data_IF_397807365446
#
_entry.id   IF_397807365446
#
_cell.length_a   1.000
_cell.length_b   1.000
_cell.length_c   1.000
_cell.angle_alpha   90.00
_cell.angle_beta   90.00
_cell.angle_gamma   90.00
#
_symmetry.space_group_name_H-M   'P 1'
#
loop_
_entity.id
_entity.type
_entity.pdbx_description
1 polymer ?
#
# COMPACT_ATOMS: atom_id res chain seq x y z
N UNK A 1 34.66 66.58 -14.50
CA UNK A 1 35.16 64.89 -15.14
C UNK A 1 35.87 64.59 -14.69
N UNK A 2 35.22 63.65 -13.40
CA UNK A 2 36.08 62.26 -13.13
C UNK A 2 36.10 60.96 -13.44
N UNK A 3 36.80 59.64 -13.61
CA UNK A 3 37.12 58.68 -14.48
C UNK A 3 36.04 58.10 -13.43
N UNK A 4 34.76 56.89 -14.17
CA UNK A 4 34.13 55.73 -13.55
C UNK A 4 34.90 54.67 -13.30
N UNK A 5 35.45 53.91 -12.53
CA UNK A 5 36.01 52.89 -12.25
C UNK A 5 35.28 51.30 -12.22
N UNK A 6 35.67 50.85 -13.38
CA UNK A 6 35.05 49.30 -13.77
C UNK A 6 35.15 48.39 -12.68
N UNK A 7 34.05 48.21 -11.79
CA UNK A 7 34.56 46.86 -10.88
C UNK A 7 34.27 45.55 -11.60
N UNK A 8 34.12 44.89 -12.16
CA UNK A 8 33.93 43.11 -12.40
C UNK A 8 34.35 42.66 -11.17
N UNK A 9 33.23 42.21 -11.23
CA UNK A 9 32.65 41.16 -10.51
C UNK A 9 32.30 39.87 -10.81
N UNK A 10 32.79 38.72 -11.57
CA UNK A 10 32.89 37.48 -11.76
C UNK A 10 32.46 36.63 -10.40
N UNK A 11 31.12 36.29 -10.23
CA UNK A 11 30.30 35.30 -9.34
C UNK A 11 30.77 34.51 -9.79
N UNK A 12 31.64 33.64 -9.80
CA UNK A 12 31.42 31.96 -9.96
C UNK A 12 30.45 31.32 -9.47
N UNK A 13 29.38 31.01 -10.00
CA UNK A 13 28.19 30.26 -9.33
C UNK A 13 28.78 28.85 -9.90
N UNK A 14 29.00 28.03 -8.49
CA UNK A 14 30.03 26.67 -8.49
C UNK A 14 28.46 25.46 -8.18
N UNK A 15 27.83 25.19 -9.51
CA UNK A 15 26.81 24.54 -9.45
C UNK A 15 27.20 22.93 -8.86
N UNK A 16 26.57 22.92 -7.58
CA UNK A 16 26.90 21.69 -6.79
C UNK A 16 26.20 20.55 -7.44
N UNK A 17 26.61 19.75 -8.14
CA UNK A 17 25.64 18.27 -8.37
C UNK A 17 26.04 17.46 -7.75
N UNK A 18 24.37 17.41 -7.06
CA UNK A 18 24.56 16.46 -5.89
C UNK A 18 24.00 15.07 -6.73
N UNK A 19 25.14 14.13 -6.96
CA UNK A 19 25.26 12.91 -7.23
C UNK A 19 24.30 12.22 -6.30
N UNK A 20 23.04 12.18 -5.92
CA UNK A 20 21.77 10.97 -4.84
C UNK A 20 22.54 9.70 -5.40
N UNK A 21 23.49 8.89 -4.55
CA UNK A 21 23.83 7.77 -4.61
C UNK A 21 22.48 6.73 -4.04
N UNK A 22 21.82 6.37 -4.95
CA UNK A 22 20.44 5.36 -4.80
C UNK A 22 21.50 4.40 -4.28
N UNK A 23 21.61 4.38 -2.86
CA UNK A 23 21.73 2.47 -2.60
C UNK A 23 20.63 1.83 -3.04
N UNK A 24 21.80 0.83 -3.62
CA UNK A 24 21.42 -0.37 -4.10
C UNK A 24 20.20 -0.91 -3.08
N UNK A 25 18.93 -0.84 -2.70
CA UNK A 25 18.01 -1.59 -2.05
C UNK A 25 17.73 -2.72 -3.15
N UNK A 26 18.07 -3.77 -3.08
CA UNK A 26 17.01 -4.57 -4.15
C UNK A 26 15.78 -4.30 -4.53
N UNK A 27 15.14 -3.91 -5.37
CA UNK A 27 13.71 -3.48 -5.58
C UNK A 27 12.64 -4.07 -4.96
N UNK A 28 12.20 -3.45 -3.93
CA UNK A 28 11.07 -4.18 -3.21
C UNK A 28 10.45 -5.31 -3.58
N UNK A 29 10.44 -6.77 -3.24
CA UNK A 29 10.15 -7.65 -4.35
C UNK A 29 8.40 -7.76 -3.75
N UNK A 30 7.70 -7.25 -4.82
CA UNK A 30 6.04 -7.12 -5.08
C UNK A 30 5.44 -8.28 -3.88
N UNK A 31 6.15 -9.05 -4.14
CA UNK A 31 5.69 -10.60 -2.80
C UNK A 31 5.97 -9.85 -1.20
N UNK A 32 7.30 -8.92 -1.29
CA UNK A 32 7.04 -8.60 0.77
C UNK A 32 6.14 -7.38 0.62
N UNK A 33 5.66 -6.42 -0.53
CA UNK A 33 4.62 -5.61 -0.16
C UNK A 33 3.37 -6.35 -0.07
N UNK A 34 2.97 -7.58 -0.63
CA UNK A 34 1.52 -7.97 -0.34
C UNK A 34 1.47 -9.28 0.91
N UNK A 35 2.62 -9.38 1.63
CA UNK A 35 3.38 -10.09 2.66
C UNK A 35 2.78 -9.09 3.85
N UNK A 36 3.56 -7.90 3.71
CA UNK A 36 3.49 -6.55 4.56
C UNK A 36 2.42 -6.29 4.73
N UNK A 37 1.18 -6.17 3.60
CA UNK A 37 0.11 -5.65 3.91
C UNK A 37 -0.73 -6.88 4.56
N UNK A 38 -0.71 -7.78 4.41
CA UNK A 38 -1.61 -8.73 4.68
C UNK A 38 -0.93 -9.19 6.61
N UNK A 39 0.17 -9.02 6.86
CA UNK A 39 0.61 -8.75 8.30
C UNK A 39 0.23 -7.63 8.99
N UNK A 40 0.45 -6.80 8.22
CA UNK A 40 -0.20 -5.24 9.08
C UNK A 40 -1.47 -5.14 9.51
N UNK A 41 -2.38 -6.23 8.25
CA UNK A 41 -3.88 -6.63 9.12
C UNK A 41 -3.96 -7.28 10.46
N UNK A 42 -3.28 -8.28 9.90
CA UNK A 42 -3.10 -9.41 11.29
C UNK A 42 -2.54 -8.92 12.10
N UNK A 43 -2.02 -7.82 12.25
CA UNK A 43 -1.01 -7.14 13.61
C UNK A 43 -2.17 -5.65 14.03
N UNK A 44 -2.79 -5.45 13.20
CA UNK A 44 -3.27 -4.37 13.18
C UNK A 44 -2.23 -3.01 12.98
N UNK A 45 -0.88 -3.63 12.61
CA UNK A 45 0.22 -1.95 12.30
C UNK A 45 0.23 -0.72 11.56
N UNK A 46 -0.33 -0.10 11.67
CA UNK A 46 -0.33 1.52 10.94
C UNK A 46 0.78 1.77 10.47
N UNK A 47 1.77 1.65 11.13
CA UNK A 47 3.05 2.01 10.10
C UNK A 47 3.52 0.95 9.25
N UNK A 48 3.33 -0.43 9.11
CA UNK A 48 3.62 -1.09 8.12
C UNK A 48 2.72 -1.07 6.98
N UNK A 49 1.33 -0.63 7.15
CA UNK A 49 0.51 -0.04 6.37
C UNK A 49 0.38 0.95 5.49
N UNK A 50 1.24 1.82 6.30
CA UNK A 50 1.64 3.10 5.96
C UNK A 50 2.93 3.36 5.34
N UNK A 51 3.72 2.34 5.41
CA UNK A 51 4.67 2.68 4.18
C UNK A 51 4.57 1.59 2.99
N UNK A 52 3.29 1.00 2.83
CA UNK A 52 3.56 0.18 1.63
C UNK A 52 2.00 1.18 0.64
N UNK A 53 1.17 1.65 1.56
CA UNK A 53 0.08 2.57 0.92
C UNK A 53 0.85 3.71 -0.18
N UNK A 54 0.34 3.88 -1.40
CA UNK A 54 0.53 5.06 -2.28
C UNK A 54 -0.24 6.32 -1.48
N UNK A 55 0.50 7.18 -1.33
CA UNK A 55 -0.20 8.79 -0.79
C UNK A 55 -1.90 9.16 -1.68
N UNK A 56 -1.53 8.54 -2.62
CA UNK A 56 -2.81 8.70 -3.52
C UNK A 56 -3.78 6.99 -3.99
N UNK A 57 -3.51 6.33 -2.60
CA UNK A 57 -4.21 4.90 -2.94
C UNK A 57 -5.65 5.02 -2.51
N UNK A 58 -6.82 4.15 -3.09
CA UNK A 58 -8.03 4.23 -2.37
C UNK A 58 -8.54 3.17 -2.55
N UNK A 59 -8.88 2.80 -1.30
CA UNK A 59 -9.91 1.37 -0.77
C UNK A 59 -11.68 1.46 -1.32
N UNK A 60 -11.99 0.92 -1.56
CA UNK A 60 -13.52 0.55 -2.34
C UNK A 60 -14.19 -0.59 -1.67
N UNK A 61 -15.26 -0.26 -1.41
CA UNK A 61 -16.24 -1.55 -0.52
C UNK A 61 -17.70 -1.60 -1.34
N UNK A 62 -18.27 -2.07 -1.27
CA UNK A 62 -19.69 -2.41 -1.14
C UNK A 62 -20.51 -2.29 0.39
N UNK A 63 -21.17 -1.23 0.25
CA UNK A 63 -22.40 -0.91 1.71
C UNK A 63 -23.83 -1.25 0.98
N UNK A 64 -24.75 -2.01 1.00
CA UNK A 64 -25.81 -2.18 0.23
C UNK A 64 -25.16 -2.32 -1.51
N UNK A 65 -26.15 -1.54 -1.47
CA UNK A 65 -26.09 -0.91 -3.07
C UNK A 65 -24.94 -0.10 -3.34
N UNK A 66 -24.61 0.51 -2.78
CA UNK A 66 -23.03 1.40 -2.91
C UNK A 66 -22.25 1.56 -2.83
N UNK A 67 -21.09 1.76 -3.09
CA UNK A 67 -19.58 1.68 -2.76
C UNK A 67 -19.48 2.63 -2.35
N UNK A 68 -18.35 2.60 -1.13
CA UNK A 68 -18.50 3.53 -0.46
C UNK A 68 -16.70 3.42 -0.92
N UNK A 69 -16.10 4.59 -0.75
CA UNK A 69 -14.62 4.74 -0.90
C UNK A 69 -13.64 5.56 0.13
N UNK A 70 -12.66 4.83 0.63
CA UNK A 70 -11.68 5.11 1.52
C UNK A 70 -10.45 6.09 0.82
N UNK A 71 -9.70 7.44 1.11
CA UNK A 71 -8.46 7.76 0.81
C UNK A 71 -7.23 7.24 2.06
N UNK A 72 -5.92 6.92 1.56
CA UNK A 72 -5.40 6.78 2.46
C UNK A 72 -5.53 7.28 3.36
N UNK A 73 -5.76 8.71 3.52
CA UNK A 73 -5.70 8.97 4.66
C UNK A 73 -6.82 8.32 5.91
N UNK A 74 -8.09 8.23 5.28
CA UNK A 74 -9.08 7.68 5.75
C UNK A 74 -8.55 6.03 6.44
N UNK A 75 -8.10 4.99 5.75
CA UNK A 75 -7.48 4.05 5.58
C UNK A 75 -6.28 3.62 7.03
N UNK A 76 -5.69 5.16 6.75
CA UNK A 76 -5.05 5.01 7.73
C UNK A 76 -4.85 5.44 9.19
N UNK A 77 -6.07 6.34 9.12
CA UNK A 77 -6.87 6.61 10.99
C UNK A 77 -7.84 5.10 11.48
N UNK A 78 -8.70 4.98 10.37
CA UNK A 78 -8.87 3.74 11.01
C UNK A 78 -7.95 2.50 11.39
N UNK A 79 -6.83 2.12 10.65
CA UNK A 79 -5.87 1.50 10.91
C UNK A 79 -5.23 1.93 12.59
N UNK A 80 -4.87 3.10 12.91
CA UNK A 80 -4.39 3.74 14.17
C UNK A 80 -5.32 3.27 14.95
N UNK A 81 -6.85 3.33 14.71
CA UNK A 81 -7.59 3.64 15.93
C UNK A 81 -7.41 2.04 16.69
N UNK A 82 -7.25 1.05 15.38
CA UNK A 82 -7.13 -0.21 16.12
C UNK A 82 -5.99 -1.24 16.26
N UNK A 83 -4.97 -0.06 16.76
CA UNK A 83 -3.74 0.18 16.46
C UNK A 83 -3.28 -1.50 17.55
N UNK A 84 -2.42 -2.15 17.36
CA UNK A 84 -1.74 -3.21 18.36
C UNK A 84 -2.99 -4.72 18.84
N UNK A 85 -4.25 -4.28 18.20
CA UNK A 85 -5.21 -5.20 18.51
C UNK A 85 -4.66 -6.78 16.99
N UNK A 86 -4.33 -7.99 17.72
CA UNK A 86 -4.07 -8.90 16.72
C UNK A 86 -5.22 -9.90 16.20
N UNK A 87 -5.93 -9.82 14.91
CA UNK A 87 -6.70 -10.00 14.16
C UNK A 87 -7.19 -11.58 14.57
N UNK A 88 -7.86 -12.25 14.92
CA UNK A 88 -8.00 -13.94 14.90
C UNK A 88 -8.43 -14.68 13.49
N UNK A 89 -7.79 -13.88 12.32
CA UNK A 89 -7.92 -14.78 11.45
C UNK A 89 -6.95 -15.56 11.13
N UNK A 90 -7.04 -16.74 9.45
CA UNK A 90 -5.67 -16.84 8.80
C UNK A 90 -5.68 -16.07 7.58
N UNK A 91 -4.65 -16.05 6.70
CA UNK A 91 -4.42 -15.26 5.64
C UNK A 91 -4.41 -16.23 4.65
N UNK A 92 -5.11 -15.81 3.13
CA UNK A 92 -4.42 -16.66 1.91
C UNK A 92 -3.91 -15.59 0.75
N UNK A 93 -3.17 -16.15 0.01
CA UNK A 93 -2.27 -14.81 -0.74
C UNK A 93 -2.15 -15.19 -1.97
N UNK A 94 -2.72 -14.75 -3.31
CA UNK A 94 -2.57 -15.09 -4.79
C UNK A 94 -2.15 -14.03 -5.42
N UNK A 95 -1.41 -14.52 -6.48
CA UNK A 95 -0.70 -13.27 -6.67
C UNK A 95 -1.32 -13.25 -8.45
N UNK A 96 -2.54 -12.75 -8.94
CA UNK A 96 -3.20 -12.67 -10.12
C UNK A 96 -2.28 -12.57 -11.09
N UNK A 97 -1.47 -11.69 -11.37
CA UNK A 97 -0.49 -11.16 -12.37
C UNK A 97 0.77 -10.14 -11.85
N UNK A 98 1.61 -10.74 -12.63
CA UNK A 98 3.01 -9.89 -12.07
C UNK A 98 3.40 -8.98 -13.59
N UNK A 99 4.31 -8.00 -13.55
CA UNK A 99 4.42 -7.28 -14.68
C UNK A 99 6.11 -6.34 -13.86
N UNK A 100 6.40 -5.89 -14.69
CA UNK A 100 7.59 -4.97 -14.44
C UNK A 100 7.69 -3.80 -13.63
N UNK A 101 6.46 -3.49 -14.15
CA UNK A 101 6.25 -2.18 -12.71
C UNK A 101 4.53 -2.19 -12.88
N UNK A 102 3.69 -3.21 -13.04
CA UNK A 102 2.32 -3.39 -12.34
C UNK A 102 2.35 -4.66 -12.06
N UNK A 103 1.35 -4.82 -10.58
CA UNK A 103 0.93 -6.11 -9.98
C UNK A 103 -0.54 -6.54 -9.61
N UNK A 104 -1.19 -7.07 -9.43
CA UNK A 104 -2.44 -7.58 -8.80
C UNK A 104 -2.65 -8.82 -8.25
N UNK A 105 -2.80 -8.70 -6.68
CA UNK A 105 -2.81 -9.82 -6.14
C UNK A 105 -4.03 -9.78 -5.25
N UNK A 106 -4.73 -11.40 -4.66
CA UNK A 106 -5.83 -11.61 -4.22
C UNK A 106 -5.19 -12.02 -2.62
N UNK A 107 -5.59 -11.08 -1.90
CA UNK A 107 -5.02 -11.41 -0.01
C UNK A 107 -6.82 -11.40 0.43
N UNK A 108 -6.71 -12.85 1.05
CA UNK A 108 -8.03 -13.28 2.08
C UNK A 108 -7.66 -12.99 3.74
N UNK A 109 -8.80 -12.38 4.26
CA UNK A 109 -8.50 -12.69 6.27
C UNK A 109 -9.78 -13.49 5.98
N UNK A 110 -9.38 -15.22 6.38
CA UNK A 110 -10.53 -15.51 6.61
C UNK A 110 -10.72 -15.71 8.26
N UNK A 111 -11.83 -15.61 8.60
CA UNK A 111 -12.06 -15.59 10.06
C UNK A 111 -13.72 -16.61 10.03
N UNK A 112 -13.90 -16.99 10.98
CA UNK A 112 -14.76 -18.66 11.01
C UNK A 112 -16.16 -18.46 10.11
N UNK A 113 -16.69 -17.08 10.43
CA UNK A 113 -18.33 -17.19 9.98
C UNK A 113 -17.84 -16.27 8.29
N UNK A 114 -16.76 -15.76 8.45
CA UNK A 114 -16.41 -14.80 7.42
C UNK A 114 -14.98 -14.88 6.23
N UNK A 115 -15.53 -14.10 5.09
CA UNK A 115 -13.62 -13.83 4.47
C UNK A 115 -13.93 -12.48 4.20
N UNK A 116 -12.97 -11.56 4.49
CA UNK A 116 -12.55 -10.44 4.01
C UNK A 116 -11.61 -10.65 2.63
N UNK A 117 -12.24 -10.60 1.53
CA UNK A 117 -11.46 -10.53 0.09
C UNK A 117 -10.41 -8.71 -0.24
N UNK A 118 -9.31 -9.21 -0.47
CA UNK A 118 -8.77 -8.12 -0.61
C UNK A 118 -8.54 -8.07 -2.27
N UNK A 119 -8.79 -6.99 -3.51
CA UNK A 119 -8.24 -7.14 -4.27
C UNK A 119 -7.28 -6.27 -4.65
N UNK A 120 -5.98 -6.49 -4.68
CA UNK A 120 -4.60 -5.00 -4.91
C UNK A 120 -4.53 -5.09 -6.21
N UNK A 121 -4.31 -3.64 -6.16
CA UNK A 121 -3.09 -2.97 -7.18
C UNK A 121 -2.10 -2.57 -6.45
N UNK A 122 -0.86 -3.26 -7.47
CA UNK A 122 0.58 -2.42 -6.74
C UNK A 122 1.14 -2.15 -8.02
N UNK A 123 1.61 -0.63 -7.68
CA UNK A 123 2.37 -0.24 -9.07
C UNK A 123 4.12 0.32 -8.43
N UNK A 124 4.95 0.09 -9.40
CA UNK A 124 5.96 0.70 -9.01
C UNK A 124 6.48 2.38 -8.91
N UNK A 125 6.70 2.73 -8.03
CA UNK A 125 6.58 4.16 -7.90
C UNK A 125 7.81 5.09 -8.37
N UNK A 126 7.89 6.59 -8.97
CA UNK A 126 8.84 6.76 -9.49
C UNK A 126 10.14 6.90 -9.24
N UNK A 127 10.40 6.55 -7.77
CA UNK A 127 11.25 6.21 -6.73
C UNK A 127 11.90 4.32 -6.82
N UNK A 128 11.33 3.54 -7.77
CA UNK A 128 10.94 2.10 -7.57
C UNK A 128 10.53 1.29 -6.42
N UNK A 129 9.94 2.13 -5.87
CA UNK A 129 9.32 1.22 -4.56
C UNK A 129 7.90 0.60 -5.29
N UNK A 130 7.59 -0.44 -4.73
CA UNK A 130 6.42 -1.36 -4.98
C UNK A 130 4.80 -0.48 -3.51
N UNK A 131 4.14 0.19 -4.54
CA UNK A 131 3.05 0.49 -3.63
C UNK A 131 1.56 0.12 -4.06
N UNK A 132 0.96 -0.07 -3.01
CA UNK A 132 -0.28 -0.31 -3.32
C UNK A 132 -1.06 0.89 -3.44
N UNK A 133 -1.89 0.68 -4.79
CA UNK A 133 -2.63 2.21 -4.96
C UNK A 133 -4.16 2.02 -5.04
N UNK A 134 -4.59 0.54 -5.03
CA UNK A 134 -6.15 0.33 -5.16
C UNK A 134 -6.40 -1.01 -4.24
N UNK A 135 -7.62 -1.03 -3.50
CA UNK A 135 -7.64 -2.41 -2.82
C UNK A 135 -9.53 -2.01 -3.04
N UNK A 136 -10.01 -3.68 -3.52
CA UNK A 136 -11.24 -3.56 -3.78
C UNK A 136 -11.34 -4.47 -2.39
N UNK A 137 -12.02 -3.98 -1.95
CA UNK A 137 -12.78 -5.19 -0.28
C UNK A 137 -13.99 -5.56 -0.44
N UNK A 138 -14.11 -6.81 -0.69
CA UNK A 138 -15.31 -7.26 -0.46
C UNK A 138 -15.46 -8.31 1.01
N UNK A 139 -16.78 -8.61 1.45
CA UNK A 139 -17.12 -9.49 2.78
C UNK A 139 -17.89 -10.59 1.72
N UNK A 140 -17.40 -11.91 2.38
CA UNK A 140 -18.23 -12.91 1.95
C UNK A 140 -18.38 -13.86 2.75
N UNK A 141 -19.11 -14.82 2.88
CA UNK A 141 -19.63 -15.38 4.31
C UNK A 141 -18.63 -16.75 3.86
N UNK A 142 -18.78 -17.28 5.24
CA UNK A 142 -17.87 -19.05 5.05
C UNK A 142 -19.10 -20.14 4.76
N UNK A 143 -19.09 -20.62 3.51
CA UNK A 143 -20.02 -21.49 3.52
C UNK A 143 -20.71 -22.75 4.63
N UNK A 144 -21.60 -22.02 4.98
CA UNK A 144 -21.96 -22.75 6.34
C UNK A 144 -21.69 -24.32 6.58
N UNK A 145 -21.47 -24.48 7.86
CA UNK A 145 -21.59 -26.12 8.28
C UNK A 145 -22.95 -26.78 8.02
N UNK A 146 -23.92 -25.99 7.36
CA UNK A 146 -25.36 -26.91 7.57
C UNK A 146 -25.61 -27.95 6.50
N UNK A 147 -23.99 -28.81 5.74
CA UNK A 147 -24.82 -29.94 5.43
C UNK A 147 -24.50 -31.11 6.34
N UNK A 148 -24.50 -30.64 7.37
CA UNK A 148 -23.86 -32.14 8.72
C UNK A 148 -25.20 -32.57 9.16
N UNK A 149 -26.37 -31.39 9.88
CA UNK A 149 -27.10 -31.83 10.36
C UNK A 149 -28.68 -32.52 10.23
N UNK A 150 -28.56 -32.57 8.50
CA UNK A 150 -29.67 -33.59 7.90
C UNK A 150 -29.66 -35.35 7.58
N UNK A 151 -29.01 -36.10 8.83
CA UNK A 151 -29.50 -37.28 8.69
C UNK A 151 -30.25 -37.85 9.31
#
# INVERSE_FOLDING_TARGET
MNLKSIMFCTVLCAVLTSTAFAKDRPAPNVKNVINEFADSHVNTDAAKLGRILSSDAVLKFSKGDEVLSQSQISIMKIMKQNEGIKQNCSTTIDVIASGSALAMAKVNFVYEDFVIENFLTLELDKSGNWKITRINKFFTETASKDVLSKR
#
